data_IF_044932798362
#
_entry.id   IF_044932798362
#
_cell.length_a   1.000
_cell.length_b   1.000
_cell.length_c   1.000
_cell.angle_alpha   90.00
_cell.angle_beta   90.00
_cell.angle_gamma   90.00
#
_symmetry.space_group_name_H-M   'P 1'
#
loop_
_entity.id
_entity.type
_entity.pdbx_description
1 polymer ?
#
# COMPACT_ATOMS: atom_id res chain seq x y z
N UNK A 1 -21.80 17.38 -35.25
CA UNK A 1 -22.37 16.81 -33.86
C UNK A 1 -23.27 17.71 -32.85
N UNK A 2 -23.99 17.90 -32.91
CA UNK A 2 -25.44 18.08 -32.53
C UNK A 2 -26.34 17.92 -31.00
N UNK A 3 -25.65 16.65 -31.05
CA UNK A 3 -26.28 16.21 -29.47
C UNK A 3 -25.80 15.32 -28.73
N UNK A 4 -26.01 15.85 -27.24
CA UNK A 4 -25.59 15.29 -26.19
C UNK A 4 -25.06 13.43 -26.29
N UNK A 5 -26.46 12.91 -26.58
CA UNK A 5 -26.05 11.30 -26.82
C UNK A 5 -25.15 11.26 -27.89
N UNK A 6 -24.78 11.92 -28.97
CA UNK A 6 -23.53 11.79 -30.14
C UNK A 6 -22.09 12.11 -29.17
N UNK A 7 -21.85 12.85 -28.29
CA UNK A 7 -20.81 12.65 -27.55
C UNK A 7 -20.32 12.26 -26.63
N UNK A 8 -21.25 11.63 -25.97
CA UNK A 8 -21.65 10.13 -24.83
C UNK A 8 -20.81 8.98 -25.90
N UNK A 9 -21.72 8.74 -27.09
CA UNK A 9 -21.35 7.46 -28.32
C UNK A 9 -19.79 7.57 -28.23
N UNK A 10 -19.71 8.77 -28.77
CA UNK A 10 -18.52 9.09 -29.10
C UNK A 10 -17.48 8.52 -27.95
N UNK A 11 -17.20 8.86 -27.15
CA UNK A 11 -16.67 8.57 -25.86
C UNK A 11 -16.58 7.36 -25.87
N UNK A 12 -17.86 6.41 -25.81
CA UNK A 12 -17.65 5.08 -25.58
C UNK A 12 -17.11 4.18 -26.57
N UNK A 13 -17.08 4.90 -27.56
CA UNK A 13 -15.77 4.78 -29.24
C UNK A 13 -14.69 5.02 -28.89
N UNK A 14 -14.28 5.71 -28.20
CA UNK A 14 -12.79 5.75 -27.66
C UNK A 14 -12.21 4.80 -27.17
N UNK A 15 -13.07 4.73 -25.76
CA UNK A 15 -12.91 3.22 -24.88
C UNK A 15 -12.97 2.09 -25.71
N UNK A 16 -13.99 2.20 -26.36
CA UNK A 16 -14.26 0.67 -26.95
C UNK A 16 -12.42 0.51 -28.08
N UNK A 17 -12.15 1.37 -29.01
CA UNK A 17 -10.96 1.33 -29.48
C UNK A 17 -9.81 1.11 -28.45
N UNK A 18 -9.60 1.73 -27.20
CA UNK A 18 -7.93 1.50 -26.87
C UNK A 18 -8.48 0.16 -26.56
N UNK A 19 -9.66 -0.81 -25.63
CA UNK A 19 -9.78 -1.87 -25.24
C UNK A 19 -9.33 -2.87 -26.47
N UNK A 20 -9.71 -2.18 -27.72
CA UNK A 20 -9.76 -3.40 -28.98
C UNK A 20 -8.27 -3.42 -28.85
N UNK A 21 -7.06 -2.58 -28.72
CA UNK A 21 -5.57 -1.88 -29.12
C UNK A 21 -5.04 -3.00 -27.97
N UNK A 22 -5.58 -2.73 -26.85
CA UNK A 22 -4.95 -3.52 -25.42
C UNK A 22 -5.00 -4.82 -25.46
N UNK A 23 -6.35 -5.78 -25.97
CA UNK A 23 -5.90 -7.22 -26.36
C UNK A 23 -5.47 -7.23 -27.42
N UNK A 24 -4.54 -6.69 -28.25
CA UNK A 24 -4.36 -6.88 -29.41
C UNK A 24 -2.56 -7.05 -28.94
N UNK A 25 -2.19 -5.97 -28.13
CA UNK A 25 -1.06 -5.71 -27.29
C UNK A 25 -0.88 -6.80 -26.32
N UNK A 26 -2.19 -7.66 -25.60
CA UNK A 26 -1.94 -8.77 -24.49
C UNK A 26 -1.78 -9.91 -25.41
N UNK A 27 -1.97 -10.43 -26.67
CA UNK A 27 -1.85 -11.48 -26.92
C UNK A 27 -0.59 -11.20 -28.04
N UNK A 28 0.45 -10.60 -28.19
CA UNK A 28 1.88 -10.59 -28.09
C UNK A 28 2.31 -10.65 -27.07
N UNK A 29 1.60 -10.69 -25.86
CA UNK A 29 2.96 -11.18 -24.79
C UNK A 29 3.83 -12.46 -24.72
N UNK A 30 4.38 -12.26 -24.37
CA UNK A 30 5.46 -13.92 -25.23
C UNK A 30 6.14 -13.91 -24.27
N UNK A 31 7.76 -14.92 -24.45
CA UNK A 31 8.50 -15.26 -23.15
C UNK A 31 9.87 -14.00 -22.98
N UNK A 32 9.68 -13.06 -23.53
CA UNK A 32 10.86 -12.07 -23.28
C UNK A 32 10.40 -11.39 -22.32
N UNK A 33 9.16 -11.56 -21.77
CA UNK A 33 8.83 -10.81 -20.81
C UNK A 33 9.23 -11.42 -19.33
N UNK A 34 9.20 -12.85 -19.29
CA UNK A 34 10.17 -13.69 -18.51
C UNK A 34 11.42 -13.55 -18.20
N UNK A 35 12.72 -13.33 -19.50
CA UNK A 35 13.57 -13.20 -19.49
C UNK A 35 14.12 -11.49 -19.21
N UNK A 36 12.96 -10.60 -19.37
CA UNK A 36 13.28 -8.88 -18.39
C UNK A 36 12.89 -8.93 -17.02
N UNK A 37 12.10 -10.11 -16.49
CA UNK A 37 12.00 -10.15 -15.19
C UNK A 37 13.22 -10.59 -14.81
N UNK A 38 13.58 -11.80 -15.13
CA UNK A 38 14.50 -12.47 -14.84
C UNK A 38 15.64 -12.06 -14.76
N UNK A 39 16.31 -10.26 -15.73
CA UNK A 39 17.28 -10.00 -15.80
C UNK A 39 17.20 -8.68 -14.49
N UNK A 40 15.63 -8.06 -14.53
CA UNK A 40 15.25 -7.06 -13.11
C UNK A 40 16.09 -7.78 -11.43
N UNK A 41 15.18 -9.09 -11.87
CA UNK A 41 15.53 -9.52 -10.38
C UNK A 41 17.15 -10.11 -10.04
N UNK A 42 17.84 -10.51 -11.14
CA UNK A 42 19.17 -10.47 -10.81
C UNK A 42 20.10 -9.82 -10.86
N UNK A 43 19.75 -8.16 -11.35
CA UNK A 43 20.38 -7.07 -11.14
C UNK A 43 20.42 -6.48 -9.81
N UNK A 44 21.92 -6.45 -9.53
CA UNK A 44 21.97 -5.44 -8.59
C UNK A 44 22.01 -4.49 -8.25
N UNK A 45 21.71 -3.43 -9.73
CA UNK A 45 21.57 -2.32 -9.82
C UNK A 45 19.95 -1.83 -9.58
N UNK A 46 19.71 -0.58 -10.43
CA UNK A 46 17.91 0.16 -10.25
C UNK A 46 17.40 -0.35 -11.97
N UNK A 47 16.17 -0.22 -11.60
CA UNK A 47 15.39 0.27 -13.33
C UNK A 47 15.69 1.49 -13.46
N UNK A 48 16.69 1.78 -14.93
CA UNK A 48 15.84 3.30 -15.11
C UNK A 48 15.17 3.24 -16.25
N UNK A 49 14.40 3.96 -16.22
CA UNK A 49 12.86 3.88 -17.15
C UNK A 49 12.90 5.42 -17.81
N UNK A 50 13.43 5.20 -19.38
CA UNK A 50 13.78 6.19 -20.19
C UNK A 50 12.38 6.74 -21.40
N UNK A 51 12.53 7.66 -21.66
CA UNK A 51 11.99 8.27 -22.77
C UNK A 51 11.74 9.91 -22.87
N UNK A 52 11.02 10.21 -24.00
CA UNK A 52 10.27 11.69 -24.56
C UNK A 52 9.42 11.84 -24.52
N UNK A 53 8.52 13.12 -24.25
CA UNK A 53 7.01 13.41 -24.49
C UNK A 53 6.45 12.43 -24.12
N UNK A 54 5.14 12.17 -24.20
CA UNK A 54 3.84 11.48 -24.05
C UNK A 54 4.84 10.11 -23.40
N UNK A 55 5.29 9.25 -24.11
CA UNK A 55 6.21 8.09 -23.47
C UNK A 55 6.83 8.28 -22.47
N UNK A 56 7.65 9.50 -22.35
CA UNK A 56 7.93 10.15 -21.71
C UNK A 56 7.81 10.13 -19.84
N UNK A 57 6.13 10.78 -19.68
CA UNK A 57 5.32 10.98 -19.18
C UNK A 57 4.85 9.45 -18.50
N UNK A 58 4.86 9.07 -19.09
CA UNK A 58 4.24 7.78 -18.46
C UNK A 58 5.47 6.66 -18.22
N UNK A 59 6.65 6.85 -19.14
CA UNK A 59 7.70 6.15 -18.13
C UNK A 59 7.55 6.54 -16.55
N UNK A 60 7.76 8.29 -16.14
CA UNK A 60 7.58 8.92 -14.94
C UNK A 60 6.80 7.72 -14.25
N UNK A 61 5.53 7.68 -14.87
CA UNK A 61 4.56 6.75 -14.12
C UNK A 61 4.67 5.30 -13.67
N UNK A 62 5.16 4.87 -14.73
CA UNK A 62 6.22 3.46 -14.47
C UNK A 62 7.14 3.12 -13.61
N UNK A 63 8.31 4.59 -13.69
CA UNK A 63 9.25 4.13 -12.37
C UNK A 63 8.67 4.64 -11.38
N UNK A 64 7.77 5.26 -11.45
CA UNK A 64 7.32 5.99 -9.58
C UNK A 64 6.49 4.36 -9.25
N UNK A 65 6.15 3.52 -9.84
CA UNK A 65 5.12 2.28 -9.59
C UNK A 65 6.28 1.41 -9.40
N UNK A 66 7.31 1.13 -9.95
CA UNK A 66 8.43 0.21 -9.40
C UNK A 66 8.78 0.39 -8.47
N UNK A 67 9.31 2.14 -8.38
CA UNK A 67 9.73 2.49 -6.86
C UNK A 67 9.04 1.95 -5.74
N UNK A 68 7.71 2.41 -5.76
CA UNK A 68 6.97 2.39 -4.91
C UNK A 68 6.18 0.80 -4.57
N UNK A 69 6.31 -0.17 -5.18
CA UNK A 69 6.07 -1.79 -5.15
C UNK A 69 7.66 -2.44 -5.10
N UNK A 70 8.67 -1.71 -4.15
CA UNK A 70 9.74 -2.98 -4.40
C UNK A 70 10.76 -2.77 -5.24
N UNK A 71 11.06 -2.48 -6.29
CA UNK A 71 11.92 -2.77 -7.39
C UNK A 71 12.38 -1.13 -7.47
N UNK A 72 13.46 -1.18 -7.08
CA UNK A 72 14.36 -0.03 -7.16
C UNK A 72 14.04 0.83 -8.58
N UNK A 73 13.85 1.85 -8.98
CA UNK A 73 13.74 2.65 -9.96
C UNK A 73 13.61 4.00 -10.11
N UNK A 74 14.39 4.61 -10.99
CA UNK A 74 14.17 6.47 -11.41
C UNK A 74 14.07 6.14 -13.11
N UNK A 75 13.49 7.64 -13.13
CA UNK A 75 12.75 8.17 -14.68
C UNK A 75 14.43 8.85 -14.97
N UNK A 76 14.78 9.13 -16.15
CA UNK A 76 15.62 9.91 -16.90
C UNK A 76 14.90 10.05 -17.96
N UNK A 77 14.80 11.66 -18.19
CA UNK A 77 14.93 12.10 -19.57
C UNK A 77 15.31 11.71 -20.52
N UNK A 78 15.57 11.41 -21.42
CA UNK A 78 16.35 10.89 -22.96
C UNK A 78 16.99 12.03 -23.71
N UNK A 79 16.21 13.07 -23.17
CA UNK A 79 17.34 14.66 -23.95
C UNK A 79 18.37 15.01 -23.18
N UNK A 80 17.83 14.84 -21.49
CA UNK A 80 18.68 15.42 -20.37
C UNK A 80 20.29 14.14 -20.48
N UNK A 81 19.52 13.00 -20.63
CA UNK A 81 20.32 12.39 -20.99
C UNK A 81 21.91 12.60 -22.12
N UNK A 82 21.58 13.25 -23.15
CA UNK A 82 22.58 13.78 -24.14
C UNK A 82 23.45 14.95 -23.01
N UNK A 83 22.89 15.14 -22.21
CA UNK A 83 23.27 16.47 -21.96
C UNK A 83 24.13 16.17 -20.24
N UNK A 84 24.48 14.67 -19.73
CA UNK A 84 25.03 14.30 -18.69
C UNK A 84 24.06 13.41 -17.76
N UNK A 85 22.87 13.33 -17.52
CA UNK A 85 22.08 12.50 -16.84
C UNK A 85 22.26 10.68 -17.10
N UNK A 86 23.38 10.23 -18.04
CA UNK A 86 23.71 9.01 -18.49
C UNK A 86 24.64 8.53 -17.60
N UNK A 87 25.65 9.63 -16.61
CA UNK A 87 25.71 9.95 -15.44
C UNK A 87 25.27 8.84 -14.25
N UNK A 88 23.75 8.73 -14.26
CA UNK A 88 22.83 7.99 -13.22
C UNK A 88 22.84 6.75 -13.51
N UNK A 89 23.56 6.14 -14.12
CA UNK A 89 23.55 4.72 -15.08
C UNK A 89 24.53 3.80 -14.68
N UNK A 90 24.46 2.92 -14.38
CA UNK A 90 25.75 1.86 -14.18
C UNK A 90 26.14 0.61 -14.98
N UNK A 91 26.51 -0.44 -14.71
CA UNK A 91 26.63 -1.41 -15.34
C UNK A 91 25.69 -2.34 -15.15
N UNK A 92 25.53 -2.43 -14.11
CA UNK A 92 24.38 -3.54 -12.60
C UNK A 92 23.10 -2.93 -13.66
N UNK A 93 22.56 -1.84 -13.68
CA UNK A 93 21.31 -1.73 -13.87
C UNK A 93 20.80 -2.09 -15.43
N UNK A 94 19.28 -2.04 -14.91
CA UNK A 94 18.63 -2.40 -16.39
C UNK A 94 17.42 -0.93 -16.90
N UNK A 95 18.02 -1.07 -18.45
CA UNK A 95 17.52 0.12 -18.65
C UNK A 95 15.94 -0.03 -19.60
N UNK A 96 14.97 0.97 -19.35
CA UNK A 96 13.88 0.66 -19.85
C UNK A 96 13.87 1.97 -20.77
N UNK A 97 13.80 1.74 -22.20
CA UNK A 97 13.90 2.22 -22.92
C UNK A 97 12.16 2.69 -24.07
N UNK A 98 11.50 3.41 -24.06
CA UNK A 98 10.41 3.78 -24.11
C UNK A 98 10.29 4.76 -25.76
N UNK A 99 9.96 3.79 -26.65
CA UNK A 99 9.47 4.70 -27.90
C UNK A 99 8.65 3.75 -28.38
N UNK A 100 7.58 4.12 -28.94
CA UNK A 100 6.06 3.29 -29.73
C UNK A 100 6.92 3.14 -31.23
N UNK A 101 7.47 4.12 -32.02
CA UNK A 101 8.29 4.18 -33.00
C UNK A 101 9.29 3.37 -33.36
N UNK A 102 10.32 3.33 -31.98
CA UNK A 102 11.47 2.80 -31.68
C UNK A 102 12.79 3.74 -32.15
N UNK A 103 12.24 5.10 -32.85
CA UNK A 103 13.36 5.33 -33.87
C UNK A 103 13.31 7.16 -33.22
N UNK A 104 12.85 7.37 -32.12
CA UNK A 104 12.70 8.88 -31.53
C UNK A 104 14.59 9.13 -31.62
N UNK A 105 14.91 10.09 -32.23
CA UNK A 105 16.00 10.55 -32.20
C UNK A 105 16.91 10.45 -30.97
N UNK A 106 16.44 10.93 -29.86
CA UNK A 106 16.64 11.61 -28.93
C UNK A 106 16.93 10.06 -27.67
N UNK A 107 16.23 9.06 -27.96
CA UNK A 107 16.52 7.50 -27.68
C UNK A 107 17.62 7.18 -28.11
N UNK A 108 17.69 6.87 -29.76
CA UNK A 108 18.31 6.32 -30.62
C UNK A 108 19.67 7.03 -30.41
N UNK A 109 20.17 8.03 -29.74
CA UNK A 109 21.07 8.66 -29.82
C UNK A 109 22.00 8.44 -28.88
N UNK A 110 21.08 7.81 -27.07
CA UNK A 110 21.88 7.69 -25.88
C UNK A 110 22.08 5.86 -26.03
N UNK A 111 21.36 5.20 -26.94
CA UNK A 111 21.76 4.07 -27.10
C UNK A 111 23.58 3.30 -26.58
N UNK A 112 24.16 3.70 -27.36
CA UNK A 112 25.59 3.61 -27.74
C UNK A 112 26.28 3.88 -26.44
N UNK A 113 26.11 5.00 -25.86
CA UNK A 113 26.42 4.80 -24.62
C UNK A 113 26.02 4.02 -23.67
N UNK A 114 25.10 3.84 -23.40
CA UNK A 114 24.18 2.44 -22.63
C UNK A 114 25.44 1.36 -22.82
N UNK A 115 25.22 1.30 -24.19
CA UNK A 115 26.21 -0.08 -24.84
C UNK A 115 27.37 -0.16 -23.80
N UNK A 116 27.77 1.09 -23.72
CA UNK A 116 29.63 1.40 -23.62
C UNK A 116 29.68 1.09 -21.98
N UNK A 117 28.66 1.77 -21.18
CA UNK A 117 28.16 1.66 -19.67
C UNK A 117 28.45 0.21 -19.43
N UNK A 118 27.56 -0.76 -20.25
CA UNK A 118 27.06 -1.87 -20.32
C UNK A 118 26.04 -2.44 -19.32
N UNK A 119 25.27 -1.73 -19.44
CA UNK A 119 23.98 -1.49 -18.88
C UNK A 119 22.93 -2.37 -20.39
N UNK A 120 21.84 -3.33 -19.26
CA UNK A 120 21.02 -4.00 -20.43
C UNK A 120 20.00 -3.23 -20.96
N UNK A 121 19.69 -3.20 -21.83
CA UNK A 121 18.40 -2.59 -22.61
C UNK A 121 17.05 -2.96 -22.79
N UNK A 122 15.72 -2.73 -22.03
CA UNK A 122 15.16 -3.12 -22.71
C UNK A 122 13.97 -1.99 -23.69
N UNK A 123 13.44 -2.69 -24.71
CA UNK A 123 13.00 -2.27 -25.40
C UNK A 123 11.26 -1.83 -25.27
N UNK A 124 10.33 -0.77 -25.03
CA UNK A 124 9.20 -0.99 -25.04
C UNK A 124 9.00 -0.08 -26.44
N UNK A 125 8.39 -0.80 -26.89
CA UNK A 125 8.47 -0.52 -28.74
C UNK A 125 7.76 -1.20 -29.17
N UNK A 126 6.90 -0.23 -30.07
CA UNK A 126 5.66 -1.44 -31.46
C UNK A 126 6.48 -1.67 -32.53
N UNK A 127 7.99 -1.87 -32.50
CA UNK A 127 8.45 -2.02 -33.77
C UNK A 127 10.05 -2.45 -33.61
N UNK A 128 9.93 -3.92 -33.53
CA UNK A 128 11.23 -4.99 -33.55
C UNK A 128 11.73 -4.39 -34.53
N UNK A 129 11.83 -4.26 -35.58
CA UNK A 129 12.99 -3.69 -36.47
C UNK A 129 13.66 -2.43 -36.70
N UNK A 130 12.79 -1.59 -35.50
CA UNK A 130 12.97 -0.18 -35.32
C UNK A 130 14.68 0.13 -34.79
N UNK A 131 15.57 1.33 -34.94
CA UNK A 131 16.57 0.99 -33.90
C UNK A 131 16.75 1.13 -32.87
N UNK A 132 15.97 1.34 -32.12
CA UNK A 132 15.53 0.71 -30.29
C UNK A 132 15.41 -0.75 -30.49
N UNK A 133 14.95 -1.54 -31.46
CA UNK A 133 14.46 -2.83 -31.21
C UNK A 133 15.83 -3.51 -31.75
N UNK A 134 16.42 -3.11 -32.76
CA UNK A 134 17.47 -3.84 -33.28
C UNK A 134 18.89 -3.48 -32.05
N UNK A 135 18.71 -3.03 -30.99
CA UNK A 135 20.10 -2.12 -30.72
C UNK A 135 19.35 -2.72 -28.88
N UNK A 136 18.91 -3.30 -28.49
CA UNK A 136 17.74 -3.63 -27.32
C UNK A 136 18.55 -5.30 -27.09
N UNK A 137 18.64 -5.59 -25.83
CA UNK A 137 18.87 -6.96 -25.65
C UNK A 137 17.48 -7.75 -25.24
N UNK A 138 16.07 -6.91 -24.92
CA UNK A 138 14.96 -7.56 -24.58
C UNK A 138 14.12 -6.57 -25.36
N UNK A 139 12.60 -7.49 -25.93
CA UNK A 139 11.78 -6.22 -26.05
C UNK A 139 10.56 -6.86 -25.45
N UNK A 140 9.86 -5.62 -25.46
CA UNK A 140 8.12 -6.02 -24.40
C UNK A 140 7.35 -4.87 -25.66
N UNK A 141 6.36 -5.71 -26.83
CA UNK A 141 6.00 -5.50 -27.58
C UNK A 141 5.11 -4.36 -27.07
N UNK A 142 4.61 -2.76 -27.56
CA UNK A 142 3.41 -2.44 -27.39
C UNK A 142 2.61 -1.60 -28.10
N UNK A 143 3.02 -2.33 -29.48
CA UNK A 143 2.29 -1.75 -30.62
C UNK A 143 0.96 -1.81 -30.99
N UNK A 144 0.73 -1.04 -31.35
CA UNK A 144 -1.09 -0.91 -31.48
C UNK A 144 -1.35 -0.75 -32.92
N UNK A 145 -2.19 -0.99 -33.46
CA UNK A 145 -2.79 -0.69 -35.14
C UNK A 145 -2.65 0.38 -35.12
N UNK A 146 -4.15 1.42 -34.23
CA UNK A 146 -4.25 2.71 -34.66
C UNK A 146 -4.63 3.34 -32.62
N UNK A 147 -4.39 4.70 -33.10
CA UNK A 147 -4.59 5.12 -32.19
C UNK A 147 -6.15 5.79 -31.97
N UNK A 148 -6.64 6.06 -30.64
CA UNK A 148 -7.66 6.51 -30.60
C UNK A 148 -8.34 7.77 -30.76
N UNK A 149 -7.70 8.47 -31.11
CA UNK A 149 -7.22 9.74 -31.55
C UNK A 149 -8.16 9.77 -32.83
N UNK A 150 -9.26 10.74 -33.49
CA UNK A 150 -9.95 10.42 -34.23
C UNK A 150 -9.02 11.01 -35.77
N UNK A 151 -7.55 11.47 -35.70
CA UNK A 151 -7.26 11.93 -36.59
C UNK A 151 -5.51 10.78 -36.70
N UNK A 152 -5.97 9.43 -35.72
CA UNK A 152 -4.75 8.70 -35.97
C UNK A 152 -3.39 9.11 -35.51
N UNK A 153 -3.20 10.78 -35.08
CA UNK A 153 -1.70 11.36 -34.79
C UNK A 153 -1.50 10.92 -33.10
N UNK A 154 -2.70 11.60 -32.26
CA UNK A 154 -2.31 11.93 -30.81
C UNK A 154 -2.31 10.39 -30.42
N UNK A 155 -1.16 10.36 -29.73
CA UNK A 155 -0.59 9.27 -28.93
C UNK A 155 -1.50 8.86 -27.63
N UNK A 156 -2.72 7.91 -27.96
CA UNK A 156 -3.58 7.48 -26.79
C UNK A 156 -3.51 5.84 -26.74
N UNK A 157 -4.11 5.32 -27.69
CA UNK A 157 -4.07 3.49 -27.33
C UNK A 157 -2.69 3.13 -27.40
N UNK A 158 -1.00 4.20 -27.66
CA UNK A 158 0.16 3.12 -27.35
C UNK A 158 0.24 4.00 -26.13
N UNK A 159 0.19 4.76 -25.58
CA UNK A 159 0.43 5.36 -24.31
C UNK A 159 -0.22 4.46 -23.29
N UNK A 160 -1.74 4.09 -23.23
CA UNK A 160 -2.36 3.92 -22.68
C UNK A 160 -1.33 2.02 -22.68
N UNK A 161 -1.40 1.68 -23.94
CA UNK A 161 -0.33 0.00 -24.04
C UNK A 161 0.71 -0.13 -23.10
N UNK A 162 1.47 0.98 -23.30
CA UNK A 162 2.53 1.37 -22.66
C UNK A 162 2.58 0.90 -21.01
N UNK A 163 1.53 2.05 -20.46
CA UNK A 163 1.15 2.12 -19.35
C UNK A 163 1.10 0.79 -18.63
N UNK A 164 0.10 0.17 -19.50
CA UNK A 164 -0.47 -1.58 -19.14
C UNK A 164 0.84 -2.40 -18.79
N UNK A 165 1.65 -2.49 -20.16
CA UNK A 165 2.60 -3.55 -19.54
C UNK A 165 3.22 -2.67 -19.07
N UNK A 166 4.03 -1.47 -18.28
CA UNK A 166 4.51 -1.15 -16.88
C UNK A 166 3.98 -1.69 -15.67
N UNK A 167 2.34 -1.56 -15.69
CA UNK A 167 1.77 -2.06 -14.45
C UNK A 167 1.62 -3.70 -14.23
N UNK A 168 1.57 -4.45 -15.74
CA UNK A 168 2.01 -6.03 -15.82
C UNK A 168 3.59 -6.33 -15.21
N UNK A 169 4.33 -5.83 -16.02
CA UNK A 169 5.57 -5.57 -15.11
C UNK A 169 5.90 -5.64 -13.18
N UNK A 170 5.49 -4.34 -13.43
CA UNK A 170 5.19 -4.25 -11.98
C UNK A 170 4.78 -5.08 -10.75
N UNK A 171 3.48 -5.51 -11.53
CA UNK A 171 2.57 -6.28 -10.55
C UNK A 171 3.48 -7.88 -10.76
N UNK A 172 4.17 -8.57 -11.81
CA UNK A 172 4.62 -9.80 -11.59
C UNK A 172 5.87 -9.38 -10.78
N UNK A 173 6.90 -8.47 -10.91
CA UNK A 173 8.04 -7.98 -9.79
C UNK A 173 7.41 -8.13 -7.91
N UNK A 174 6.20 -7.33 -7.95
CA UNK A 174 5.52 -7.58 -6.57
C UNK A 174 5.47 -9.02 -6.45
N UNK A 175 4.76 -9.67 -6.96
CA UNK A 175 4.77 -11.20 -6.85
C UNK A 175 5.79 -11.61 -6.81
N UNK A 176 7.02 -12.22 -7.73
CA UNK A 176 7.78 -12.60 -7.07
C UNK A 176 8.90 -12.01 -6.15
N UNK A 177 8.99 -11.16 -6.04
CA UNK A 177 9.43 -10.60 -4.79
C UNK A 177 8.91 -10.86 -3.12
N UNK A 178 8.15 -11.51 -3.39
CA UNK A 178 6.85 -11.42 -2.14
C UNK A 178 6.86 -10.12 -1.41
N UNK A 179 6.18 -9.08 -2.31
CA UNK A 179 6.37 -7.34 -1.57
C UNK A 179 5.05 -7.34 -0.90
N UNK A 180 4.70 -7.08 0.21
CA UNK A 180 3.92 -7.49 1.20
C UNK A 180 3.47 -6.29 1.60
N UNK A 181 1.83 -5.82 1.77
CA UNK A 181 1.40 -4.60 2.28
C UNK A 181 1.75 -4.05 3.49
N UNK A 182 2.90 -4.60 4.37
CA UNK A 182 3.70 -3.81 5.00
C UNK A 182 4.86 -2.93 4.91
N UNK A 183 5.19 -3.76 3.56
CA UNK A 183 6.14 -2.80 2.49
C UNK A 183 5.82 -1.84 1.99
N UNK A 184 4.92 -2.09 1.25
CA UNK A 184 3.85 -0.54 1.13
C UNK A 184 3.83 0.47 1.73
N UNK A 185 3.18 -0.26 3.42
CA UNK A 185 3.21 1.34 3.89
C UNK A 185 4.62 1.74 4.13
N UNK A 186 5.49 1.44 4.70
CA UNK A 186 7.23 2.27 4.67
C UNK A 186 7.16 2.95 2.95
N UNK A 187 6.70 2.89 2.31
CA UNK A 187 6.76 3.76 0.82
C UNK A 187 5.63 4.82 1.07
N UNK A 188 4.82 4.44 1.97
CA UNK A 188 3.86 5.67 1.35
C UNK A 188 2.62 5.89 2.85
N UNK A 189 3.94 6.78 4.06
CA UNK A 189 3.71 6.56 5.51
C UNK A 189 2.45 7.47 5.67
N UNK A 190 2.54 8.72 4.37
CA UNK A 190 1.42 9.47 4.89
C UNK A 190 -0.08 9.73 3.79
N UNK A 191 -0.30 7.87 3.69
CA UNK A 191 -1.50 7.65 3.06
C UNK A 191 -2.14 6.77 4.36
N UNK A 192 -3.45 6.91 3.89
CA UNK A 192 -4.59 5.74 4.99
C UNK A 192 -4.23 4.23 4.99
N UNK A 193 -3.95 3.79 4.20
CA UNK A 193 -3.56 2.55 3.85
C UNK A 193 -1.47 2.20 4.92
N UNK A 194 -1.14 3.22 4.36
CA UNK A 194 0.10 3.51 5.36
C UNK A 194 -0.02 3.68 6.99
N UNK A 195 -1.02 4.54 7.18
CA UNK A 195 -1.09 4.83 8.83
C UNK A 195 -1.48 3.48 9.42
N UNK A 196 -2.53 2.78 9.02
CA UNK A 196 -3.21 1.69 8.72
C UNK A 196 -2.91 0.64 9.02
N UNK A 197 -1.72 0.24 8.47
CA UNK A 197 -1.11 -0.63 8.36
C UNK A 197 1.02 -0.89 9.41
N UNK A 198 0.77 0.93 9.41
CA UNK A 198 2.19 0.61 10.59
C UNK A 198 1.92 1.64 11.76
N UNK A 199 0.38 1.98 12.28
CA UNK A 199 0.01 2.00 13.36
C UNK A 199 0.26 1.30 14.64
N UNK A 200 0.81 1.05 16.01
CA UNK A 200 0.79 0.04 16.64
C UNK A 200 -0.44 0.83 18.21
N UNK A 201 -0.25 -0.42 19.00
CA UNK A 201 -1.37 0.14 19.82
C UNK A 201 -1.03 1.35 20.83
N UNK A 202 0.09 1.21 21.10
CA UNK A 202 0.69 2.30 21.63
C UNK A 202 0.86 3.78 21.53
N UNK A 203 0.29 3.54 20.24
CA UNK A 203 0.30 5.09 19.52
C UNK A 203 -1.06 5.65 19.99
N UNK A 204 -1.81 4.69 20.11
CA UNK A 204 -3.51 5.09 19.84
C UNK A 204 -3.86 5.13 21.45
N UNK A 205 -3.62 4.10 22.39
CA UNK A 205 -3.94 3.63 23.67
C UNK A 205 -4.16 4.89 24.75
N UNK A 206 -4.97 4.97 25.73
CA UNK A 206 -4.84 5.85 26.82
C UNK A 206 -3.95 5.48 27.35
N UNK A 207 -2.99 6.57 27.89
CA UNK A 207 -1.91 5.82 29.28
C UNK A 207 -2.16 6.97 30.11
N UNK A 208 -1.43 6.89 31.52
CA UNK A 208 -1.30 7.13 32.64
C UNK A 208 -2.19 7.95 33.88
N UNK A 209 -2.28 9.08 33.77
CA UNK A 209 -3.65 9.63 34.48
C UNK A 209 -5.16 8.94 34.32
N UNK A 210 -5.09 8.89 32.28
CA UNK A 210 -6.39 8.62 31.72
C UNK A 210 -6.85 7.13 31.93
N UNK A 211 -6.18 6.19 32.31
CA UNK A 211 -6.38 4.82 33.18
C UNK A 211 -7.47 5.07 33.89
N UNK A 212 -8.44 4.05 34.13
CA UNK A 212 -9.88 3.87 34.94
C UNK A 212 -8.70 2.90 35.64
N UNK A 213 -8.28 2.57 37.09
CA UNK A 213 -7.88 2.35 37.96
C UNK A 213 -8.63 1.68 39.27
N UNK A 214 -8.39 0.54 39.85
CA UNK A 214 -9.17 0.84 40.72
C UNK A 214 -8.23 -0.39 41.82
N UNK A 215 -8.39 -0.42 43.20
CA UNK A 215 -7.92 -1.64 44.11
C UNK A 215 -9.07 -2.63 44.34
N UNK A 216 -8.68 -3.93 44.01
CA UNK A 216 -9.86 -5.42 44.08
C UNK A 216 -10.53 -4.83 44.99
N UNK A 217 -10.00 -4.39 46.49
CA UNK A 217 -10.86 -3.95 47.97
C UNK A 217 -11.70 -2.61 47.26
N UNK A 218 -11.43 -1.62 46.36
CA UNK A 218 -12.60 -0.69 46.14
C UNK A 218 -14.12 -1.38 46.23
N UNK A 219 -14.96 -0.38 46.80
CA UNK A 219 -16.49 -0.70 46.82
C UNK A 219 -17.15 0.07 45.32
N UNK A 220 -18.00 -0.86 45.23
CA UNK A 220 -19.22 -0.49 43.66
C UNK A 220 -19.17 1.08 43.57
N UNK A 221 -19.60 1.88 44.46
CA UNK A 221 -19.62 3.23 44.17
C UNK A 221 -18.22 3.97 43.73
N UNK A 222 -17.33 3.58 43.98
CA UNK A 222 -15.74 3.94 43.62
C UNK A 222 -15.75 3.67 42.15
N UNK A 223 -15.63 2.08 41.60
CA UNK A 223 -15.84 1.80 40.46
C UNK A 223 -16.76 2.27 39.73
N UNK A 224 -18.11 2.35 39.81
CA UNK A 224 -18.59 3.42 39.14
C UNK A 224 -18.09 4.82 38.90
N UNK A 225 -17.87 5.34 40.06
CA UNK A 225 -17.17 6.73 40.24
C UNK A 225 -16.26 7.10 38.96
N UNK A 226 -14.86 6.14 38.84
CA UNK A 226 -13.77 6.04 38.18
C UNK A 226 -14.18 5.59 36.70
N UNK A 227 -15.35 4.57 36.47
CA UNK A 227 -15.67 4.60 35.36
C UNK A 227 -16.64 5.08 34.60
N UNK A 228 -17.33 6.23 35.37
CA UNK A 228 -17.57 7.63 34.71
C UNK A 228 -16.37 8.67 34.13
N UNK A 229 -15.84 9.28 35.71
CA UNK A 229 -14.95 10.14 35.36
C UNK A 229 -13.72 10.09 33.73
N UNK A 230 -13.39 8.78 33.79
CA UNK A 230 -12.21 7.98 33.05
C UNK A 230 -12.42 8.06 31.45
N UNK A 231 -14.17 7.52 31.21
CA UNK A 231 -15.10 7.52 30.16
C UNK A 231 -15.11 6.54 28.96
N UNK A 232 -13.41 5.27 29.68
CA UNK A 232 -13.36 4.12 29.13
C UNK A 232 -14.04 3.04 28.87
N UNK A 233 -15.69 3.02 29.61
CA UNK A 233 -16.45 1.87 29.66
C UNK A 233 -15.82 0.95 30.34
N UNK A 234 -14.78 0.73 31.03
CA UNK A 234 -14.04 -0.63 31.87
C UNK A 234 -13.14 0.27 32.67
N UNK A 235 -13.03 -0.16 33.60
CA UNK A 235 -12.22 -0.40 34.66
C UNK A 235 -11.33 -1.81 35.26
N UNK A 236 -9.94 -0.91 34.99
CA UNK A 236 -8.67 -2.21 35.49
C UNK A 236 -8.82 -2.70 37.05
N UNK A 237 -9.05 -3.64 37.44
CA UNK A 237 -8.96 -3.97 38.49
C UNK A 237 -7.57 -4.33 39.34
N UNK A 238 -6.71 -3.71 40.15
CA UNK A 238 -5.48 -3.97 40.11
C UNK A 238 -5.44 -4.70 41.90
N UNK A 239 -3.72 -5.50 41.99
CA UNK A 239 -3.86 -5.85 43.43
C UNK A 239 -2.10 -4.90 43.59
N UNK A 240 -1.92 -4.07 44.32
CA UNK A 240 -0.64 -3.76 44.15
C UNK A 240 -0.57 -2.76 42.56
N UNK A 241 0.79 -3.45 42.14
CA UNK A 241 1.10 -3.05 40.56
C UNK A 241 0.53 -4.30 39.48
N UNK A 242 -0.09 -5.14 40.27
CA UNK A 242 -0.69 -6.21 39.22
C UNK A 242 -1.99 -6.05 39.37
N UNK A 243 -2.68 -5.72 37.61
CA UNK A 243 -3.67 -6.59 36.93
C UNK A 243 -4.53 -7.44 37.00
N UNK A 244 -5.34 -7.76 37.95
CA UNK A 244 -6.07 -8.92 38.55
C UNK A 244 -7.38 -9.33 37.95
N UNK A 245 -7.73 -8.20 36.95
CA UNK A 245 -9.32 -8.20 36.59
C UNK A 245 -9.93 -7.17 35.75
N UNK A 246 -10.92 -7.20 34.81
CA UNK A 246 -11.43 -5.98 34.19
C UNK A 246 -13.02 -6.23 34.86
N UNK A 247 -13.63 -4.71 35.17
CA UNK A 247 -14.62 -4.52 35.15
C UNK A 247 -15.42 -3.60 33.79
N UNK A 248 -16.42 -3.96 33.35
CA UNK A 248 -16.93 -3.31 31.97
C UNK A 248 -18.40 -2.69 32.76
N UNK A 249 -18.89 -2.20 31.88
CA UNK A 249 -20.59 -1.73 31.82
C UNK A 249 -21.26 -3.11 31.70
N UNK A 250 -20.83 -3.76 31.25
CA UNK A 250 -21.88 -4.88 31.29
C UNK A 250 -21.82 -5.72 32.32
N UNK A 251 -20.43 -5.96 33.36
CA UNK A 251 -20.25 -6.33 34.49
C UNK A 251 -21.01 -5.88 35.77
N UNK A 252 -21.15 -4.60 35.55
CA UNK A 252 -22.05 -3.29 36.35
C UNK A 252 -23.54 -4.17 36.22
N UNK A 253 -24.22 -3.46 35.01
CA UNK A 253 -25.44 -4.25 34.62
C UNK A 253 -26.07 -5.84 35.16
N UNK A 254 -24.90 -6.51 34.59
CA UNK A 254 -25.25 -7.79 35.31
C UNK A 254 -25.21 -8.38 36.91
N UNK A 255 -24.05 -7.09 37.80
CA UNK A 255 -24.04 -7.00 39.06
C UNK A 255 -25.32 -6.34 39.64
N UNK A 256 -25.89 -5.47 38.87
CA UNK A 256 -27.21 -4.95 39.52
C UNK A 256 -28.57 -5.45 39.46
N UNK A 257 -28.73 -6.96 38.80
CA UNK A 257 -29.70 -8.01 38.81
C UNK A 257 -29.87 -8.45 40.79
N UNK A 258 -28.74 -8.56 41.32
CA UNK A 258 -28.57 -8.58 42.71
C UNK A 258 -29.04 -7.47 43.61
N UNK A 259 -30.30 -6.95 43.65
CA UNK A 259 -30.62 -5.60 43.54
C UNK A 259 -30.23 -5.05 45.29
N UNK A 260 -30.16 -6.23 46.29
CA UNK A 260 -30.06 -5.94 47.80
C UNK A 260 -28.64 -6.06 48.12
N UNK A 261 -27.75 -6.93 47.32
CA UNK A 261 -26.24 -7.09 47.56
C UNK A 261 -25.53 -5.94 46.94
N UNK A 262 -25.94 -5.42 45.60
CA UNK A 262 -25.26 -4.68 44.75
C UNK A 262 -23.98 -3.56 45.35
N UNK A 263 -24.79 -2.66 46.45
CA UNK A 263 -23.80 -1.37 47.12
C UNK A 263 -22.96 -1.92 47.98
N UNK A 264 -22.75 -3.70 48.89
CA UNK A 264 -21.92 -4.42 49.54
C UNK A 264 -21.55 -4.97 48.46
N UNK A 265 -20.68 -5.12 47.43
CA UNK A 265 -19.96 -5.61 46.32
C UNK A 265 -18.88 -4.51 46.59
N UNK A 266 -17.64 -5.45 46.15
CA UNK A 266 -16.21 -4.91 45.75
C UNK A 266 -15.81 -5.26 44.41
N UNK A 267 -15.23 -4.63 43.73
CA UNK A 267 -14.33 -4.74 42.84
C UNK A 267 -13.96 -6.18 42.69
N UNK A 268 -13.31 -6.56 43.70
CA UNK A 268 -13.29 -8.34 43.26
C UNK A 268 -14.23 -9.34 43.02
N UNK A 269 -15.16 -9.18 43.77
CA UNK A 269 -16.85 -9.40 43.26
C UNK A 269 -17.66 -9.78 42.24
N UNK A 270 -17.10 -8.87 41.31
CA UNK A 270 -17.68 -8.94 39.95
C UNK A 270 -16.83 -8.65 38.90
N UNK A 271 -15.61 -8.49 38.81
CA UNK A 271 -14.76 -8.15 38.34
C UNK A 271 -14.58 -9.91 37.37
N UNK A 272 -14.18 -9.15 35.94
CA UNK A 272 -14.09 -10.70 35.10
C UNK A 272 -12.20 -11.06 35.13
N UNK A 273 -12.05 -12.10 35.88
CA UNK A 273 -10.45 -12.56 36.30
C UNK A 273 -10.08 -13.28 34.79
N UNK A 274 -10.45 -13.81 33.75
CA UNK A 274 -10.10 -13.74 32.37
C UNK A 274 -10.34 -13.76 31.35
N UNK A 275 -9.87 -11.98 31.63
CA UNK A 275 -9.68 -10.82 30.31
C UNK A 275 -8.94 -11.28 29.44
N UNK A 276 -9.04 -10.44 28.09
CA UNK A 276 -8.20 -10.30 27.25
C UNK A 276 -7.25 -9.06 27.13
N UNK A 277 -6.47 -9.28 26.87
CA UNK A 277 -5.24 -8.21 26.85
C UNK A 277 -4.76 -8.17 25.26
N UNK A 278 -4.15 -6.91 25.26
CA UNK A 278 -3.19 -7.01 23.54
C UNK A 278 -1.89 -6.46 24.21
N UNK A 279 -0.53 -6.58 23.07
CA UNK A 279 0.80 -6.24 23.63
C UNK A 279 0.77 -4.90 22.96
N UNK A 280 1.26 -3.39 23.54
CA UNK A 280 1.41 -2.37 22.87
C UNK A 280 2.43 -2.53 21.73
N UNK A 281 3.11 -3.28 21.41
CA UNK A 281 3.52 -3.48 20.11
C UNK A 281 2.97 -3.72 18.79
N UNK A 282 1.89 -4.60 19.46
CA UNK A 282 0.83 -5.27 18.07
C UNK A 282 0.22 -4.12 17.49
N UNK A 283 0.31 -4.32 16.08
CA UNK A 283 -0.48 -2.88 14.94
C UNK A 283 -2.32 -2.93 15.72
N UNK A 284 -2.63 -1.94 15.34
CA UNK A 284 -3.77 -1.37 15.62
C UNK A 284 -4.41 -2.16 15.03
N UNK A 285 -4.44 -2.47 14.15
CA UNK A 285 -5.49 -3.57 12.96
C UNK A 285 -5.38 -4.79 13.82
N UNK A 286 -4.19 -5.74 14.23
CA UNK A 286 -4.59 -7.08 14.61
C UNK A 286 -5.39 -6.84 16.32
N UNK A 287 -5.42 -5.47 16.90
CA UNK A 287 -6.13 -5.39 18.17
C UNK A 287 -7.43 -4.93 17.19
N UNK A 288 -8.03 -4.52 16.40
CA UNK A 288 -9.56 -4.38 16.31
C UNK A 288 -9.60 -5.39 15.77
N UNK A 289 -9.07 -6.40 14.96
CA UNK A 289 -9.60 -7.83 14.92
C UNK A 289 -9.81 -8.23 16.02
N UNK A 290 -9.12 -8.85 16.72
CA UNK A 290 -8.79 -9.45 18.14
C UNK A 290 -10.09 -8.72 18.69
N UNK A 291 -10.87 -7.42 18.63
CA UNK A 291 -12.26 -6.94 19.69
C UNK A 291 -13.19 -7.26 18.20
N UNK A 292 -13.22 -7.45 17.27
CA UNK A 292 -14.26 -7.84 16.49
C UNK A 292 -14.98 -9.37 15.92
N UNK A 293 -13.90 -9.98 15.55
CA UNK A 293 -13.72 -11.06 15.22
C UNK A 293 -14.01 -12.23 16.18
N UNK A 294 -14.85 -12.29 16.92
CA UNK A 294 -15.58 -13.23 17.86
C UNK A 294 -16.68 -13.17 18.50
N UNK A 295 -17.46 -14.05 18.65
CA UNK A 295 -19.17 -14.27 19.59
C UNK A 295 -19.71 -12.70 20.22
N UNK A 296 -18.43 -12.70 21.04
CA UNK A 296 -19.14 -11.50 21.82
C UNK A 296 -18.02 -10.21 21.91
N UNK A 297 -17.70 -9.69 20.84
CA UNK A 297 -17.28 -8.25 20.92
C UNK A 297 -17.00 -7.34 21.77
N UNK A 298 -15.49 -7.13 21.95
CA UNK A 298 -15.24 -6.61 23.01
C UNK A 298 -15.02 -4.82 22.85
N UNK A 299 -15.45 -4.05 23.78
CA UNK A 299 -15.46 -2.69 22.89
C UNK A 299 -14.41 -1.85 23.76
N UNK A 300 -13.12 -2.45 24.62
CA UNK A 300 -12.10 -1.89 25.10
C UNK A 300 -10.59 -3.07 25.32
N UNK A 301 -9.67 -2.87 26.11
CA UNK A 301 -8.65 -3.74 25.80
C UNK A 301 -7.92 -3.10 26.52
N UNK A 302 -7.39 -3.57 27.81
CA UNK A 302 -6.09 -2.99 28.49
C UNK A 302 -4.86 -3.36 27.92
N UNK A 303 -3.82 -2.61 27.74
CA UNK A 303 -2.69 -2.69 27.21
C UNK A 303 -1.58 -3.27 27.66
N UNK A 304 -0.97 -4.27 27.37
CA UNK A 304 0.68 -4.39 28.25
C UNK A 304 1.97 -4.36 27.55
N UNK A 305 2.82 -3.90 28.35
CA UNK A 305 3.73 -4.05 27.80
C UNK A 305 4.55 -5.23 28.89
N UNK A 306 4.70 -6.59 27.97
CA UNK A 306 5.52 -7.84 28.59
C UNK A 306 3.93 -7.65 29.60
N UNK A 307 4.31 -7.70 31.78
CA UNK A 307 3.24 -8.05 32.08
C UNK A 307 2.59 -7.02 32.82
N UNK A 308 3.04 -5.88 32.74
CA UNK A 308 2.71 -4.81 32.88
C UNK A 308 1.87 -3.61 32.08
N UNK A 309 0.71 -3.61 32.85
CA UNK A 309 -0.30 -2.77 32.28
C UNK A 309 -0.02 -1.37 32.18
N UNK A 310 0.25 -0.72 30.52
CA UNK A 310 0.74 0.98 30.55
C UNK A 310 -0.41 1.29 29.28
N UNK A 311 -1.38 1.05 29.36
CA UNK A 311 -2.75 1.59 28.98
C UNK A 311 -3.82 0.70 28.63
N UNK A 312 -5.08 1.49 27.97
CA UNK A 312 -5.99 1.20 27.34
C UNK A 312 -6.30 1.46 26.35
N UNK A 313 -6.94 0.57 25.30
CA UNK A 313 -7.81 0.74 23.85
C UNK A 313 -9.20 0.46 23.86
N UNK A 314 -9.75 1.51 23.28
CA UNK A 314 -11.61 1.30 22.77
C UNK A 314 -11.06 1.22 20.84
N UNK A 315 -12.13 0.37 21.15
CA UNK A 315 -12.41 0.01 19.46
C UNK A 315 -12.92 1.21 18.64
N UNK A 316 -13.84 2.40 19.06
CA UNK A 316 -13.55 3.49 18.49
C UNK A 316 -12.16 4.17 18.14
N UNK A 317 -10.92 4.03 19.07
CA UNK A 317 -9.68 5.00 18.89
C UNK A 317 -9.15 4.03 17.50
N UNK A 318 -8.95 2.51 17.61
CA UNK A 318 -8.73 2.43 16.73
C UNK A 318 -9.34 2.60 15.50
N UNK A 319 -10.96 2.65 15.34
CA UNK A 319 -11.58 2.60 14.04
C UNK A 319 -11.21 4.28 13.67
N UNK A 320 -11.14 4.31 14.41
CA UNK A 320 -10.47 6.15 13.93
C UNK A 320 -9.32 6.31 13.02
N UNK A 321 -8.48 5.44 13.40
CA UNK A 321 -7.07 5.77 13.04
C UNK A 321 -7.23 4.62 11.67
N UNK A 322 -7.21 3.27 12.06
CA UNK A 322 -6.79 2.50 11.13
C UNK A 322 -8.46 2.47 9.79
N UNK A 323 -9.38 3.01 10.39
CA UNK A 323 -10.68 3.38 9.17
C UNK A 323 -11.40 2.08 9.09
N UNK A 324 -12.78 2.29 8.44
CA UNK A 324 -13.25 0.77 8.09
C UNK A 324 -13.27 0.72 6.51
#
# INVERSE_FOLDING_TARGET
MTGEMDIINYAKEVFDSEIEELKIVRDKINREIIDVVEEILKSEGKVVVTGIGKSGLIGKKIAATLASTGTHSVFMNSAEGLHGDLGMISKEDVVIAISNSGNSDEIVAILPSIKKIGAKIVAMTGNRNSKLGREADYILNIGVKREGCPLNLAPMSSTTSTLVMGDALAAILIKKRDFKPENFALYHPGGSLGKRLLMKVRDVMHKEDMLPLCDKESVIDDVILTMTDKRLGAVCVMNGDLMVGIITEGDIRRALKRREEFFGFKAKDIMTRNFTKVDSESMAIDALELMENRESQISVLPVFDKDRLVGMVRVHDLLNVVGR
#
